data_IF_934793824540
#
_entry.id   IF_934793824540
#
_cell.length_a   1.000
_cell.length_b   1.000
_cell.length_c   1.000
_cell.angle_alpha   90.00
_cell.angle_beta   90.00
_cell.angle_gamma   90.00
#
_symmetry.space_group_name_H-M   'P 1'
#
loop_
_entity.id
_entity.type
_entity.pdbx_description
1 polymer ?
#
# COMPACT_ATOMS: atom_id res chain seq x y z
N UNK A 1 12.99 -24.35 -4.58
CA UNK A 1 12.62 -25.14 -5.74
C UNK A 1 14.16 -24.97 -7.03
N UNK A 2 14.16 -25.88 -7.43
CA UNK A 2 16.03 -26.16 -8.33
C UNK A 2 15.71 -24.65 -9.23
N UNK A 3 14.57 -24.08 -9.34
CA UNK A 3 15.34 -22.89 -10.11
C UNK A 3 15.64 -21.76 -9.39
N UNK A 4 15.35 -21.94 -8.58
CA UNK A 4 15.70 -20.52 -7.79
C UNK A 4 16.75 -19.74 -7.66
N UNK A 5 17.84 -20.63 -7.05
CA UNK A 5 19.18 -20.62 -7.23
C UNK A 5 19.74 -20.41 -8.61
N UNK A 6 19.35 -20.83 -10.01
CA UNK A 6 19.65 -20.31 -11.19
C UNK A 6 18.95 -19.07 -11.45
N UNK A 7 17.97 -18.84 -11.04
CA UNK A 7 17.49 -17.57 -11.05
C UNK A 7 18.62 -16.18 -10.43
N UNK A 8 18.95 -16.90 -9.36
CA UNK A 8 19.81 -15.86 -8.24
C UNK A 8 21.06 -15.40 -9.44
N UNK A 9 21.54 -16.60 -9.45
CA UNK A 9 22.92 -16.84 -10.65
C UNK A 9 23.18 -15.69 -12.13
N UNK A 10 21.72 -16.28 -12.21
CA UNK A 10 21.70 -15.32 -13.96
C UNK A 10 21.23 -13.66 -13.45
N UNK A 11 20.48 -13.62 -12.57
CA UNK A 11 20.52 -11.98 -12.16
C UNK A 11 21.88 -11.50 -11.76
N UNK A 12 22.56 -12.01 -11.00
CA UNK A 12 23.89 -11.98 -10.59
C UNK A 12 25.11 -11.73 -12.08
N UNK A 13 24.62 -12.61 -12.75
CA UNK A 13 25.77 -12.52 -14.05
C UNK A 13 25.43 -11.29 -14.83
N UNK A 14 23.91 -10.72 -14.98
CA UNK A 14 23.68 -9.88 -15.90
C UNK A 14 24.06 -8.80 -15.41
N UNK A 15 24.30 -8.92 -14.19
CA UNK A 15 24.39 -7.34 -13.16
C UNK A 15 25.81 -6.97 -13.16
N UNK A 16 26.63 -8.39 -13.63
CA UNK A 16 27.99 -8.05 -13.81
C UNK A 16 28.12 -8.09 -15.18
N UNK A 17 27.77 -7.85 -16.07
CA UNK A 17 27.53 -7.84 -17.26
C UNK A 17 27.94 -9.21 -18.37
N UNK A 18 27.78 -10.15 -17.28
CA UNK A 18 28.32 -11.54 -17.74
C UNK A 18 27.16 -12.50 -18.72
N UNK A 19 26.21 -11.48 -19.79
CA UNK A 19 25.31 -11.99 -20.52
C UNK A 19 25.47 -13.27 -21.15
N UNK A 20 26.21 -13.75 -21.37
CA UNK A 20 26.25 -14.97 -22.01
C UNK A 20 26.58 -15.96 -21.34
N UNK A 21 27.27 -16.17 -20.46
CA UNK A 21 27.26 -16.93 -19.22
C UNK A 21 25.53 -16.76 -18.27
N UNK A 22 24.94 -15.99 -18.20
CA UNK A 22 23.94 -16.14 -17.80
C UNK A 22 22.59 -16.40 -19.35
N UNK A 23 23.08 -16.11 -20.69
CA UNK A 23 22.36 -16.93 -21.85
C UNK A 23 22.69 -18.65 -21.31
N UNK A 24 23.51 -19.46 -20.74
CA UNK A 24 24.19 -20.15 -20.89
C UNK A 24 22.94 -21.42 -19.19
N UNK A 25 22.64 -20.30 -18.65
CA UNK A 25 21.77 -20.79 -17.38
C UNK A 25 20.67 -20.61 -17.81
N UNK A 26 19.90 -19.51 -18.21
CA UNK A 26 18.84 -19.17 -18.91
C UNK A 26 18.19 -20.44 -19.67
N UNK A 27 19.07 -21.55 -20.26
CA UNK A 27 18.99 -22.90 -20.79
C UNK A 27 18.36 -23.83 -20.07
N UNK A 28 18.86 -23.79 -18.92
CA UNK A 28 18.75 -25.09 -17.84
C UNK A 28 17.53 -25.34 -17.05
N UNK A 29 16.82 -23.74 -16.97
CA UNK A 29 15.43 -23.53 -16.58
C UNK A 29 14.30 -24.33 -16.60
N UNK A 30 14.16 -25.29 -15.75
CA UNK A 30 12.66 -25.73 -16.15
C UNK A 30 11.41 -25.08 -16.17
N UNK A 31 11.48 -23.64 -15.55
CA UNK A 31 10.14 -22.56 -15.04
C UNK A 31 10.54 -21.00 -16.42
N UNK A 32 9.58 -21.00 -17.14
CA UNK A 32 9.69 -19.53 -17.89
C UNK A 32 9.41 -18.11 -16.78
N UNK A 33 8.46 -18.60 -15.21
CA UNK A 33 8.11 -17.51 -14.77
C UNK A 33 8.65 -16.10 -14.35
N UNK A 34 10.02 -16.24 -14.29
CA UNK A 34 10.96 -14.67 -14.56
C UNK A 34 11.32 -14.43 -15.43
N UNK A 35 11.05 -15.32 -16.55
CA UNK A 35 11.93 -14.48 -17.82
C UNK A 35 11.40 -13.42 -18.40
N UNK A 36 10.52 -12.74 -18.07
CA UNK A 36 9.83 -11.26 -18.29
C UNK A 36 11.12 -10.13 -17.37
N UNK A 37 11.47 -10.91 -16.23
CA UNK A 37 12.41 -10.10 -15.26
C UNK A 37 14.21 -9.93 -15.62
N UNK A 38 14.44 -11.20 -16.43
CA UNK A 38 15.56 -11.97 -16.51
C UNK A 38 15.89 -10.86 -18.18
N UNK A 39 15.18 -10.82 -19.20
CA UNK A 39 14.97 -10.20 -20.47
C UNK A 39 14.73 -8.15 -20.09
N UNK A 40 14.43 -8.29 -19.33
CA UNK A 40 14.48 -6.48 -18.30
C UNK A 40 15.28 -6.39 -18.28
N UNK A 41 15.81 -7.10 -17.40
CA UNK A 41 17.66 -6.59 -16.88
C UNK A 41 18.37 -6.74 -18.29
N UNK A 42 18.57 -7.77 -19.13
CA UNK A 42 19.26 -7.62 -20.06
C UNK A 42 19.25 -6.64 -20.86
N UNK A 43 17.82 -6.23 -21.29
CA UNK A 43 17.71 -5.55 -22.32
C UNK A 43 17.85 -3.49 -21.98
N UNK A 44 18.00 -3.41 -20.52
CA UNK A 44 17.89 -2.24 -19.73
C UNK A 44 19.64 -1.91 -19.21
N UNK A 45 20.72 -3.10 -19.55
CA UNK A 45 21.97 -2.90 -19.23
C UNK A 45 22.50 -1.87 -19.72
N UNK A 46 23.26 -1.16 -18.97
CA UNK A 46 23.75 0.10 -19.45
C UNK A 46 25.10 -0.48 -20.40
N UNK A 47 25.43 -1.08 -20.47
CA UNK A 47 27.18 -1.16 -21.73
C UNK A 47 26.87 -2.70 -21.86
N UNK A 48 26.45 -3.55 -21.56
CA UNK A 48 26.54 -4.98 -21.85
C UNK A 48 25.98 -5.48 -22.72
N UNK A 49 24.81 -5.08 -23.04
CA UNK A 49 23.74 -5.61 -24.02
C UNK A 49 23.43 -4.51 -24.93
N UNK A 50 23.50 -4.45 -26.12
CA UNK A 50 22.40 -3.01 -26.83
C UNK A 50 21.29 -4.21 -27.77
N UNK A 51 20.02 -4.19 -27.13
CA UNK A 51 18.94 -4.61 -27.66
C UNK A 51 18.14 -4.32 -28.86
N UNK A 52 17.85 -4.64 -29.61
CA UNK A 52 17.51 -4.01 -30.88
C UNK A 52 15.83 -3.86 -30.93
N UNK A 53 15.65 -3.44 -31.80
CA UNK A 53 13.71 -2.38 -31.81
C UNK A 53 13.04 -4.27 -31.70
N UNK A 54 13.54 -5.01 -32.30
CA UNK A 54 12.95 -6.46 -33.11
C UNK A 54 12.61 -6.82 -31.24
N UNK A 55 13.77 -6.99 -30.37
CA UNK A 55 13.89 -8.09 -28.88
C UNK A 55 12.61 -6.93 -28.72
N UNK A 56 12.91 -5.25 -28.45
CA UNK A 56 12.21 -4.92 -27.07
C UNK A 56 10.65 -4.87 -27.85
N UNK A 57 10.51 -5.37 -29.09
CA UNK A 57 9.23 -5.32 -29.68
C UNK A 57 8.15 -6.39 -29.26
N UNK A 58 9.05 -7.49 -29.09
CA UNK A 58 8.81 -8.98 -29.01
C UNK A 58 8.33 -9.11 -27.47
N UNK A 59 9.37 -8.35 -26.31
CA UNK A 59 9.70 -8.57 -24.94
C UNK A 59 8.20 -7.87 -24.80
N UNK A 60 7.85 -6.68 -25.30
CA UNK A 60 6.49 -5.58 -24.99
C UNK A 60 5.54 -6.64 -25.62
N UNK A 61 5.51 -7.32 -26.52
CA UNK A 61 4.08 -8.19 -27.07
C UNK A 61 3.74 -8.96 -25.72
N UNK A 62 4.55 -10.00 -25.02
CA UNK A 62 4.70 -11.02 -23.77
C UNK A 62 4.23 -9.98 -22.36
N UNK A 63 4.93 -9.06 -22.50
CA UNK A 63 5.48 -8.21 -21.05
C UNK A 63 4.84 -7.21 -21.01
N UNK A 64 3.92 -6.44 -21.74
CA UNK A 64 3.56 -5.26 -21.61
C UNK A 64 2.93 -4.64 -20.22
N UNK A 65 2.50 -5.28 -19.29
CA UNK A 65 2.24 -4.95 -18.01
C UNK A 65 3.54 -5.14 -17.07
N UNK A 66 4.34 -5.80 -17.33
CA UNK A 66 5.94 -5.72 -16.40
C UNK A 66 6.26 -3.88 -16.38
N UNK A 67 6.69 -3.81 -15.31
CA UNK A 67 7.10 -2.78 -14.07
C UNK A 67 7.85 -1.98 -14.85
N UNK A 68 8.62 -2.67 -15.86
CA UNK A 68 9.34 -2.04 -16.58
C UNK A 68 9.24 -1.72 -18.13
N UNK A 69 8.09 -2.22 -18.53
CA UNK A 69 7.72 -1.94 -19.87
C UNK A 69 7.67 -0.20 -20.20
N UNK A 70 7.18 0.38 -19.64
CA UNK A 70 7.56 2.27 -19.60
C UNK A 70 8.81 2.02 -19.89
N UNK A 71 9.70 2.03 -19.67
CA UNK A 71 11.41 2.12 -19.79
C UNK A 71 11.45 1.17 -21.19
N UNK A 72 11.57 0.27 -21.27
CA UNK A 72 11.74 -0.63 -22.43
C UNK A 72 10.81 0.04 -23.90
N UNK A 73 9.42 0.83 -23.52
CA UNK A 73 8.59 0.98 -24.70
C UNK A 73 9.30 2.40 -25.36
N UNK A 74 9.90 3.17 -23.90
CA UNK A 74 10.56 4.40 -24.48
C UNK A 74 11.97 4.13 -25.19
N UNK A 75 12.55 2.97 -24.93
CA UNK A 75 13.74 2.44 -25.54
C UNK A 75 13.30 1.85 -27.08
N UNK A 76 12.65 1.12 -27.23
CA UNK A 76 11.93 0.85 -28.74
C UNK A 76 11.26 2.02 -29.17
N UNK A 77 10.81 3.21 -28.94
CA UNK A 77 10.39 4.31 -29.80
C UNK A 77 11.95 4.69 -30.26
N UNK A 78 12.95 4.98 -29.43
CA UNK A 78 14.20 5.47 -29.93
C UNK A 78 15.07 4.69 -31.00
N UNK A 79 14.49 3.17 -30.70
CA UNK A 79 15.54 2.17 -31.83
C UNK A 79 14.37 1.60 -32.96
N UNK A 80 13.32 2.66 -33.35
CA UNK A 80 12.05 2.07 -34.14
C UNK A 80 13.02 2.41 -35.56
N UNK A 81 12.48 1.73 -36.67
CA UNK A 81 13.47 2.04 -37.59
C UNK A 81 12.25 2.63 -38.26
N UNK A 82 12.35 3.96 -39.26
CA UNK A 82 11.45 4.80 -40.11
C UNK A 82 10.71 3.54 -41.09
N UNK A 83 9.05 4.05 -40.74
CA UNK A 83 8.40 3.45 -41.30
C UNK A 83 7.51 1.86 -40.31
N UNK A 84 8.56 1.97 -39.69
CA UNK A 84 8.14 0.48 -38.77
C UNK A 84 6.77 1.09 -38.04
N UNK A 85 6.17 -0.21 -37.55
CA UNK A 85 5.42 -0.25 -36.82
C UNK A 85 4.93 0.50 -35.13
N UNK A 86 5.07 0.95 -34.67
CA UNK A 86 5.20 0.56 -33.07
C UNK A 86 4.64 0.04 -32.26
N UNK A 87 5.65 -0.56 -31.17
CA UNK A 87 5.76 -1.68 -30.16
C UNK A 87 4.83 -1.01 -29.44
N UNK A 88 3.48 -2.37 -28.89
CA UNK A 88 3.19 -2.63 -28.10
C UNK A 88 2.86 -1.53 -26.74
N UNK A 89 2.04 -0.79 -26.50
CA UNK A 89 1.87 -0.21 -25.25
C UNK A 89 1.86 -0.25 -23.96
N UNK A 90 2.57 -0.33 -23.09
CA UNK A 90 2.54 -0.70 -22.12
C UNK A 90 1.32 -0.67 -21.12
N UNK A 91 0.72 -1.72 -20.82
CA UNK A 91 -0.60 -2.31 -20.48
C UNK A 91 -0.27 -1.56 -18.96
N UNK A 92 -1.17 -0.45 -18.24
CA UNK A 92 -1.05 0.06 -16.90
C UNK A 92 -1.71 -1.64 -16.19
N UNK A 93 -1.33 -1.85 -15.17
CA UNK A 93 -1.29 -3.27 -14.47
C UNK A 93 -2.74 -2.67 -13.91
N UNK A 94 -3.77 -4.12 -13.57
CA UNK A 94 -4.76 -4.28 -12.80
C UNK A 94 -4.72 -2.72 -11.56
N UNK A 95 -3.69 -2.38 -10.84
CA UNK A 95 -3.71 -1.26 -10.42
C UNK A 95 -3.17 -0.40 -10.43
N UNK A 96 -2.50 0.30 -11.82
CA UNK A 96 -2.09 1.72 -12.03
C UNK A 96 -0.47 1.34 -11.86
N UNK A 97 -0.61 0.06 -11.11
CA UNK A 97 1.49 0.16 -10.93
C UNK A 97 1.49 0.37 -8.99
N UNK A 98 0.03 0.71 -8.79
CA UNK A 98 -0.06 1.14 -7.17
C UNK A 98 -0.49 0.14 -6.61
N UNK A 99 -1.26 -1.05 -7.22
CA UNK A 99 -2.38 -1.85 -6.65
C UNK A 99 -3.84 -1.49 -6.37
N UNK A 100 -3.90 0.31 -6.40
CA UNK A 100 -5.49 0.37 -6.28
C UNK A 100 -5.72 1.10 -7.30
N UNK A 101 -6.68 1.06 -8.10
CA UNK A 101 -7.66 2.28 -9.45
C UNK A 101 -7.92 3.10 -8.92
N UNK A 102 -7.55 4.30 -8.38
CA UNK A 102 -7.15 5.17 -7.58
C UNK A 102 -6.89 4.83 -6.36
N UNK A 103 -5.75 5.70 -5.51
CA UNK A 103 -5.95 5.52 -3.84
C UNK A 103 -7.94 6.10 -3.71
N UNK A 104 -8.27 5.44 -3.45
CA UNK A 104 -9.94 5.97 -2.60
C UNK A 104 -8.74 6.44 -1.62
N UNK A 105 -8.81 7.73 -1.99
CA UNK A 105 -7.96 8.84 -0.51
C UNK A 105 -9.19 8.18 0.83
N UNK A 106 -8.69 7.66 2.02
CA UNK A 106 -9.59 7.77 3.19
C UNK A 106 -10.46 8.95 3.05
N UNK A 107 -10.10 9.90 2.39
CA UNK A 107 -10.52 12.00 2.42
C UNK A 107 -11.66 11.47 1.51
N UNK A 108 -12.23 10.29 0.58
CA UNK A 108 -13.28 10.68 -0.12
C UNK A 108 -14.67 10.05 0.99
N UNK A 109 -14.48 9.46 2.18
CA UNK A 109 -15.28 9.23 2.92
C UNK A 109 -15.51 10.29 4.00
N UNK A 110 -16.00 11.49 4.02
CA UNK A 110 -16.03 12.62 4.86
C UNK A 110 -17.61 11.73 5.17
N UNK A 111 -17.82 11.54 6.26
CA UNK A 111 -18.84 11.19 7.38
C UNK A 111 -20.16 12.18 6.85
N UNK A 112 -21.65 11.27 6.49
CA UNK A 112 -22.56 12.11 6.12
C UNK A 112 -23.44 12.89 7.03
N UNK A 113 -22.47 12.58 8.41
CA UNK A 113 -22.94 13.47 9.35
C UNK A 113 -21.95 15.08 9.57
N UNK A 114 -21.34 15.10 8.28
CA UNK A 114 -20.14 16.63 8.14
C UNK A 114 -20.75 17.20 7.09
N UNK A 115 -22.19 16.68 6.47
CA UNK A 115 -22.53 17.37 5.65
C UNK A 115 -24.02 17.70 5.87
N UNK A 116 -24.02 19.00 5.72
CA UNK A 116 -25.46 20.20 6.25
C UNK A 116 -25.41 20.50 7.80
N UNK A 117 -24.44 20.81 8.57
CA UNK A 117 -24.35 21.30 9.43
C UNK A 117 -23.45 22.99 9.81
N UNK A 118 -24.40 23.87 10.39
CA UNK A 118 -24.49 24.89 10.24
C UNK A 118 -22.75 26.28 10.81
N UNK A 119 -21.70 25.08 11.24
CA UNK A 119 -20.42 25.31 11.33
C UNK A 119 -19.15 24.63 10.57
N UNK A 120 -19.60 24.11 8.84
CA UNK A 120 -18.88 23.73 8.28
C UNK A 120 -17.47 24.10 8.18
N UNK A 121 -16.99 25.40 7.85
CA UNK A 121 -16.05 26.36 7.82
C UNK A 121 -15.54 25.98 8.74
N UNK A 122 -15.52 25.97 10.14
CA UNK A 122 -14.50 25.78 11.28
C UNK A 122 -14.37 24.38 11.73
N UNK A 123 -14.72 23.55 11.23
CA UNK A 123 -14.55 22.19 11.62
C UNK A 123 -13.65 21.68 10.27
N UNK A 124 -13.61 22.31 9.00
CA UNK A 124 -13.06 22.15 7.97
C UNK A 124 -11.66 23.03 8.25
N UNK A 125 -11.47 23.89 9.00
CA UNK A 125 -10.53 24.77 9.36
C UNK A 125 -9.60 23.52 10.58
N UNK A 126 -10.07 23.47 11.46
CA UNK A 126 -9.65 22.57 12.56
C UNK A 126 -9.24 21.62 12.03
N UNK A 127 -9.68 20.62 10.64
CA UNK A 127 -9.12 19.81 9.81
C UNK A 127 -7.81 19.77 9.68
N UNK A 128 -7.75 21.04 8.55
CA UNK A 128 -7.07 21.52 7.78
C UNK A 128 -5.73 21.57 8.85
N UNK A 129 -5.46 22.19 9.70
CA UNK A 129 -4.84 22.97 10.62
C UNK A 129 -3.81 21.26 11.34
N UNK A 130 -4.71 20.82 11.70
CA UNK A 130 -4.57 19.30 12.44
C UNK A 130 -3.70 18.22 11.38
N UNK A 131 -4.13 18.40 9.69
CA UNK A 131 -3.38 17.63 8.84
C UNK A 131 -2.15 18.32 8.45
N UNK A 132 -2.27 20.35 8.23
CA UNK A 132 -0.68 20.63 8.52
C UNK A 132 0.34 20.37 9.46
N UNK A 133 -0.34 19.95 10.83
CA UNK A 133 0.55 19.75 11.65
C UNK A 133 1.42 18.54 11.27
N UNK A 134 0.59 17.36 10.65
CA UNK A 134 1.08 15.91 10.66
C UNK A 134 1.68 16.35 10.01
N UNK A 135 1.39 16.76 8.55
CA UNK A 135 2.56 16.70 7.21
C UNK A 135 3.63 17.55 7.40
N UNK A 136 3.39 18.35 8.64
CA UNK A 136 4.96 18.61 9.10
C UNK A 136 5.64 17.95 9.93
N UNK A 137 5.35 16.59 10.59
CA UNK A 137 6.60 15.88 11.61
C UNK A 137 5.87 15.92 12.64
N UNK A 138 4.93 16.72 12.88
CA UNK A 138 4.36 17.52 14.63
C UNK A 138 2.96 16.60 14.98
N UNK A 139 3.22 15.45 15.03
CA UNK A 139 1.74 14.92 15.55
C UNK A 139 0.82 15.14 16.85
N UNK A 140 1.90 15.64 17.88
CA UNK A 140 1.85 16.31 19.33
C UNK A 140 1.50 17.42 18.65
N UNK A 141 1.91 18.67 18.19
CA UNK A 141 0.76 19.57 17.75
C UNK A 141 -0.28 19.58 17.45
N UNK A 142 -0.39 18.50 16.48
CA UNK A 142 -1.93 17.99 16.08
C UNK A 142 -2.78 17.41 16.93
N UNK A 143 -2.92 16.53 18.11
CA UNK A 143 -3.07 16.56 19.59
C UNK A 143 -3.33 17.68 20.28
N UNK A 144 -2.60 18.26 20.26
CA UNK A 144 -2.81 20.10 20.70
C UNK A 144 -4.12 20.73 20.78
N UNK A 145 -4.36 20.44 19.20
CA UNK A 145 -5.06 21.80 18.23
C UNK A 145 -6.86 20.67 18.61
N UNK A 146 -7.07 19.39 18.49
CA UNK A 146 -7.84 18.26 18.86
C UNK A 146 -8.51 18.59 20.10
N UNK A 147 -7.20 18.96 21.55
CA UNK A 147 -7.84 18.83 22.56
C UNK A 147 -7.82 20.15 23.20
N UNK A 148 -7.73 21.24 22.37
CA UNK A 148 -8.35 22.56 22.87
C UNK A 148 -9.66 22.85 22.67
N UNK A 149 -10.09 22.99 23.90
CA UNK A 149 -11.38 23.15 24.44
C UNK A 149 -12.38 24.01 23.32
N UNK A 150 -11.71 25.41 22.66
CA UNK A 150 -12.38 26.05 21.68
C UNK A 150 -12.45 25.62 20.49
N UNK A 151 -11.99 24.75 19.89
CA UNK A 151 -11.88 23.39 18.87
C UNK A 151 -13.17 22.23 19.15
N UNK A 152 -12.92 22.04 20.46
CA UNK A 152 -14.00 20.63 20.57
C UNK A 152 -15.29 21.11 20.46
N UNK A 153 -16.09 22.23 20.81
CA UNK A 153 -16.99 22.94 20.78
C UNK A 153 -17.62 22.59 19.55
N UNK A 154 -17.15 22.70 18.54
CA UNK A 154 -17.23 23.27 16.51
C UNK A 154 -17.48 21.41 16.33
N UNK A 155 -16.72 20.18 16.97
CA UNK A 155 -16.96 18.76 16.46
C UNK A 155 -17.90 17.68 17.05
N UNK A 156 -18.39 17.21 16.36
CA UNK A 156 -19.05 15.72 16.78
C UNK A 156 -18.43 14.87 17.09
N UNK A 157 -18.65 14.09 18.06
CA UNK A 157 -18.00 12.98 18.25
C UNK A 157 -17.30 12.02 17.34
N UNK A 158 -17.91 12.13 15.97
CA UNK A 158 -18.06 11.34 15.19
C UNK A 158 -16.36 12.32 14.19
N UNK A 159 -16.31 12.83 14.29
CA UNK A 159 -15.45 14.12 13.41
C UNK A 159 -14.21 14.37 14.60
N UNK A 160 -14.43 14.55 15.63
CA UNK A 160 -13.46 14.19 16.97
C UNK A 160 -12.43 12.86 16.85
N UNK A 161 -13.31 11.83 17.13
CA UNK A 161 -13.04 10.40 16.93
C UNK A 161 -12.07 10.23 15.26
N UNK A 162 -12.15 10.41 14.40
CA UNK A 162 -11.85 10.74 12.69
C UNK A 162 -10.30 11.28 12.96
N UNK A 163 -10.95 12.67 13.22
CA UNK A 163 -9.27 13.58 13.36
C UNK A 163 -8.06 12.95 14.46
N UNK A 164 -8.67 12.41 15.58
CA UNK A 164 -8.02 11.79 16.48
C UNK A 164 -7.19 10.07 15.90
N UNK A 165 -8.19 9.19 14.67
CA UNK A 165 -7.59 8.57 13.82
C UNK A 165 -6.61 8.87 13.50
N UNK A 166 -6.69 9.91 12.40
CA UNK A 166 -5.61 10.61 11.62
C UNK A 166 -4.12 10.90 12.09
N UNK A 167 -4.25 11.11 13.76
CA UNK A 167 -3.47 11.80 14.46
C UNK A 167 -2.54 10.32 15.10
N UNK A 168 -3.60 9.20 15.30
CA UNK A 168 -2.56 7.92 15.56
C UNK A 168 -2.22 7.44 14.34
N UNK A 169 -2.38 7.49 13.21
CA UNK A 169 -1.82 7.28 12.16
C UNK A 169 -0.57 7.59 11.79
N UNK A 170 -0.79 8.88 12.06
CA UNK A 170 0.77 10.18 12.46
C UNK A 170 1.42 9.43 13.04
N UNK A 171 1.02 9.06 14.48
CA UNK A 171 2.24 8.71 15.49
C UNK A 171 2.75 7.41 15.05
N UNK A 172 2.21 6.50 14.66
CA UNK A 172 2.52 4.94 13.77
C UNK A 172 3.54 5.41 12.43
N UNK A 173 2.93 6.42 11.50
CA UNK A 173 4.25 6.41 10.67
C UNK A 173 5.73 6.91 11.05
N UNK A 174 5.72 7.43 12.24
CA UNK A 174 6.40 8.43 12.99
C UNK A 174 6.92 7.31 13.74
N UNK A 175 7.08 5.98 13.86
CA UNK A 175 7.71 5.15 14.81
C UNK A 175 7.61 5.35 16.77
N UNK A 176 6.13 6.01 16.80
CA UNK A 176 6.02 6.25 18.37
C UNK A 176 4.83 5.78 18.27
N UNK A 177 5.10 4.23 18.95
CA UNK A 177 3.74 2.77 18.65
C UNK A 177 3.04 3.38 20.00
N UNK A 178 3.50 3.74 21.20
CA UNK A 178 2.54 3.70 21.85
C UNK A 178 2.19 5.14 22.08
N UNK A 179 2.51 6.10 21.66
CA UNK A 179 1.28 7.33 21.66
C UNK A 179 0.49 6.99 20.26
N UNK A 180 0.63 5.84 19.22
CA UNK A 180 -0.52 5.96 18.45
C UNK A 180 -1.30 5.25 19.22
N UNK A 181 -1.13 3.92 19.51
CA UNK A 181 -2.21 2.99 20.57
C UNK A 181 -3.43 3.90 21.47
N UNK A 182 -2.55 4.79 22.06
CA UNK A 182 -3.46 5.89 23.22
C UNK A 182 -4.27 6.73 22.23
N UNK A 183 -3.71 7.21 21.24
CA UNK A 183 -4.75 8.24 20.50
C UNK A 183 -5.65 7.33 19.63
N UNK A 184 -5.38 5.86 19.40
CA UNK A 184 -6.36 4.99 18.96
C UNK A 184 -7.73 5.08 19.73
N UNK A 185 -6.87 4.54 21.06
CA UNK A 185 -7.92 4.35 21.61
C UNK A 185 -8.85 5.56 21.92
N UNK A 186 -8.38 6.49 22.35
CA UNK A 186 -8.96 7.97 22.84
C UNK A 186 -9.60 8.27 21.24
N UNK A 187 -9.83 8.26 20.18
CA UNK A 187 -10.50 7.97 18.90
C UNK A 187 -12.05 7.56 19.15
N UNK A 188 -11.39 5.77 19.48
CA UNK A 188 -12.08 4.73 19.74
C UNK A 188 -13.59 5.15 20.89
N UNK A 189 -12.99 6.03 22.03
CA UNK A 189 -13.91 6.36 23.46
C UNK A 189 -14.57 7.47 22.79
N UNK A 190 -14.64 8.22 21.67
CA UNK A 190 -15.38 9.14 21.38
C UNK A 190 -16.13 8.46 20.37
N UNK A 191 -16.03 7.47 18.96
CA UNK A 191 -16.99 6.85 18.47
C UNK A 191 -16.76 6.05 17.90
N UNK A 192 -17.25 4.56 18.62
CA UNK A 192 -16.21 3.31 18.27
C UNK A 192 -17.36 3.19 16.73
N UNK A 193 -18.01 3.47 16.27
CA UNK A 193 -18.66 3.16 14.73
C UNK A 193 -17.79 3.91 13.60
N UNK A 194 -17.11 4.93 13.85
CA UNK A 194 -16.01 5.85 13.04
C UNK A 194 -14.76 6.29 13.22
N UNK A 195 -14.80 5.30 14.14
CA UNK A 195 -13.10 5.43 14.50
C UNK A 195 -12.16 4.61 13.54
N UNK A 196 -12.28 4.55 12.16
CA UNK A 196 -11.67 3.36 11.35
C UNK A 196 -10.35 3.92 11.79
N UNK A 197 -9.81 4.59 11.75
CA UNK A 197 -8.49 4.94 11.31
C UNK A 197 -7.62 4.85 12.71
N UNK A 198 -8.75 4.87 13.92
CA UNK A 198 -8.00 4.72 15.17
C UNK A 198 -7.59 2.68 15.52
N UNK A 199 -8.78 2.39 14.93
CA UNK A 199 -8.60 0.68 14.97
C UNK A 199 -7.62 0.49 14.06
N UNK A 200 -7.17 0.88 12.61
CA UNK A 200 -6.38 0.37 11.63
C UNK A 200 -4.95 1.10 12.53
N UNK A 201 -4.47 2.17 12.48
CA UNK A 201 -3.13 2.56 13.37
C UNK A 201 -3.15 1.89 14.78
N UNK A 202 -4.09 1.72 15.71
CA UNK A 202 -4.05 0.83 16.74
C UNK A 202 -3.68 -0.74 17.09
N UNK A 203 -3.90 -0.81 15.96
CA UNK A 203 -4.01 -2.20 15.26
C UNK A 203 -2.23 -2.36 15.05
N UNK A 204 -1.89 -1.96 14.01
CA UNK A 204 -0.42 -1.75 13.02
C UNK A 204 0.63 -1.43 14.03
N UNK A 205 -0.14 -0.60 15.05
CA UNK A 205 1.24 -0.25 15.93
C UNK A 205 1.45 -1.01 16.92
N UNK A 206 0.30 -1.53 17.69
CA UNK A 206 0.09 -3.02 18.67
C UNK A 206 0.72 -3.57 18.00
N UNK A 207 0.90 -4.53 16.53
CA UNK A 207 1.61 -5.67 16.44
C UNK A 207 3.29 -5.24 15.85
N UNK A 208 3.51 -3.84 15.06
CA UNK A 208 5.15 -3.65 15.53
C UNK A 208 5.54 -3.38 16.96
N UNK A 209 4.73 -3.19 17.79
CA UNK A 209 5.49 -3.48 19.14
C UNK A 209 5.22 -4.80 19.86
N UNK A 210 4.30 -5.98 19.11
CA UNK A 210 4.81 -7.11 18.74
C UNK A 210 3.52 -7.88 20.52
N UNK A 211 2.27 -6.42 20.10
CA UNK A 211 1.26 -7.04 21.29
C UNK A 211 -0.04 -7.23 20.28
N UNK A 212 0.19 -8.92 20.29
CA UNK A 212 -0.56 -9.13 19.23
C UNK A 212 -1.82 -9.45 19.73
N UNK A 213 -2.51 -9.90 20.60
CA UNK A 213 -3.73 -9.68 21.31
C UNK A 213 -4.36 -8.08 20.75
N UNK A 214 -3.64 -7.56 21.39
CA UNK A 214 -4.06 -6.01 21.23
C UNK A 214 -4.46 -5.92 19.57
N UNK A 215 -3.02 -6.29 18.68
CA UNK A 215 -3.38 -5.96 17.61
C UNK A 215 -4.72 -6.59 16.75
N UNK A 216 -5.13 -7.92 17.31
CA UNK A 216 -5.99 -8.75 16.78
C UNK A 216 -6.91 -8.12 17.13
N UNK A 217 -7.33 -7.45 18.58
CA UNK A 217 -8.43 -6.97 18.59
C UNK A 217 -9.08 -5.95 18.13
N UNK A 218 -7.92 -4.85 17.73
CA UNK A 218 -8.33 -3.91 16.79
C UNK A 218 -8.42 -3.89 15.43
N UNK A 219 -7.70 -4.53 14.32
CA UNK A 219 -7.79 -5.42 13.58
C UNK A 219 -9.10 -6.40 13.42
N UNK A 220 -9.62 -7.42 14.17
CA UNK A 220 -11.10 -8.08 14.11
C UNK A 220 -12.13 -7.16 14.09
N UNK A 221 -12.16 -5.96 14.81
CA UNK A 221 -13.51 -5.37 15.13
C UNK A 221 -13.58 -4.43 13.48
N UNK A 222 -12.25 -3.45 13.22
CA UNK A 222 -12.29 -2.93 11.90
C UNK A 222 -12.72 -3.82 10.73
N UNK A 223 -12.22 -5.22 10.65
CA UNK A 223 -12.53 -6.54 9.65
C UNK A 223 -14.26 -6.96 9.96
N UNK A 224 -14.82 -6.49 10.86
CA UNK A 224 -16.41 -6.70 11.10
C UNK A 224 -17.10 -5.75 10.95
N UNK A 225 -16.55 -4.38 10.60
CA UNK A 225 -17.20 -3.44 10.65
C UNK A 225 -18.23 -2.90 9.44
N UNK A 226 -19.46 -3.17 9.17
CA UNK A 226 -19.53 -3.31 7.75
C UNK A 226 -19.78 -1.73 6.66
N UNK A 227 -19.79 -0.68 8.14
CA UNK A 227 -19.66 0.55 7.67
C UNK A 227 -18.47 1.05 7.74
N UNK A 228 -17.27 0.21 7.82
CA UNK A 228 -16.08 0.95 7.14
C UNK A 228 -15.41 0.61 5.88
N UNK A 229 -14.68 1.34 5.42
CA UNK A 229 -14.22 1.50 3.99
C UNK A 229 -13.85 0.25 3.44
N UNK A 230 -14.08 -0.16 2.04
CA UNK A 230 -13.50 -1.52 1.80
C UNK A 230 -12.05 -1.87 2.00
N UNK A 231 -11.63 -0.94 1.86
CA UNK A 231 -10.21 -1.36 1.49
C UNK A 231 -9.57 -1.27 2.95
N UNK A 232 -10.21 -0.61 4.27
CA UNK A 232 -9.76 -0.44 5.69
C UNK A 232 -9.80 -2.14 6.20
N UNK A 233 -11.11 -2.44 5.78
CA UNK A 233 -12.02 -3.79 6.48
C UNK A 233 -11.36 -4.73 5.83
N UNK A 234 -11.07 -4.99 4.20
CA UNK A 234 -10.18 -6.20 3.69
C UNK A 234 -8.80 -5.98 4.44
N UNK A 235 -7.87 -5.00 4.60
CA UNK A 235 -6.36 -4.76 5.22
C UNK A 235 -6.69 -5.15 6.67
N UNK A 236 -7.40 -4.97 7.57
CA UNK A 236 -7.99 -5.71 8.80
C UNK A 236 -8.18 -6.88 8.85
N UNK A 237 -8.78 -7.38 7.98
CA UNK A 237 -8.94 -8.72 7.99
C UNK A 237 -7.93 -9.97 7.71
N UNK A 238 -7.18 -9.38 6.50
CA UNK A 238 -5.75 -9.60 6.10
C UNK A 238 -4.59 -9.59 7.75
N UNK A 239 -4.18 -8.63 8.45
CA UNK A 239 -3.97 -8.62 9.21
C UNK A 239 -4.30 -9.29 10.44
N UNK A 240 -6.20 -9.22 10.94
CA UNK A 240 -6.65 -10.66 11.99
C UNK A 240 -6.36 -11.94 11.25
N UNK A 241 -6.31 -12.11 10.37
CA UNK A 241 -5.66 -13.15 9.66
C UNK A 241 -4.50 -13.59 10.06
N UNK A 242 -3.41 -12.87 9.79
CA UNK A 242 -1.80 -12.93 10.35
C UNK A 242 -2.29 -13.59 11.77
N UNK A 243 -2.61 -12.42 12.84
CA UNK A 243 -3.15 -12.75 14.07
C UNK A 243 -3.09 -13.86 14.28
N UNK A 244 -4.18 -14.75 13.79
CA UNK A 244 -4.78 -15.64 14.30
C UNK A 244 -4.09 -17.14 13.72
N UNK A 245 -3.21 -16.56 13.05
CA UNK A 245 -2.29 -17.96 12.46
C UNK A 245 -1.40 -17.75 13.25
N UNK A 246 -0.38 -16.70 14.11
CA UNK A 246 0.19 -16.90 14.92
C UNK A 246 0.01 -17.16 16.14
N UNK A 247 -1.13 -17.56 16.69
CA UNK A 247 -1.93 -18.07 17.62
C UNK A 247 -2.29 -19.29 17.67
N UNK A 248 -1.98 -19.56 16.05
CA UNK A 248 -2.34 -20.93 15.89
C UNK A 248 -3.89 -22.02 15.56
N UNK A 249 -4.52 -20.64 15.17
CA UNK A 249 -6.06 -20.50 14.97
C UNK A 249 -6.39 -20.70 13.37
N UNK A 250 -5.90 -21.60 12.49
CA UNK A 250 -6.91 -21.82 11.35
C UNK A 250 -7.54 -21.49 10.46
N UNK A 251 -9.02 -22.03 11.29
CA UNK A 251 -10.10 -21.73 11.00
C UNK A 251 -10.61 -20.65 10.82
N UNK A 252 -10.25 -19.88 12.19
CA UNK A 252 -10.61 -18.62 12.30
C UNK A 252 -9.80 -17.77 11.20
N UNK A 253 -8.23 -17.98 11.01
CA UNK A 253 -7.59 -17.12 9.80
C UNK A 253 -8.01 -17.35 8.66
N UNK A 254 -8.80 -18.56 8.31
CA UNK A 254 -9.28 -18.84 7.05
C UNK A 254 -10.85 -17.96 6.78
N UNK A 255 -11.47 -17.61 7.87
CA UNK A 255 -12.74 -16.85 8.13
C UNK A 255 -12.35 -15.38 7.87
N UNK A 256 -11.76 -14.62 8.04
CA UNK A 256 -10.87 -13.69 8.32
C UNK A 256 -10.58 -13.21 6.50
N UNK A 257 -10.03 -14.10 6.22
CA UNK A 257 -9.46 -14.27 4.04
C UNK A 257 -10.44 -14.15 3.36
N UNK A 258 -11.77 -14.54 3.97
CA UNK A 258 -13.49 -14.73 2.78
C UNK A 258 -13.55 -13.01 3.33
N UNK A 259 -13.59 -12.79 4.63
CA UNK A 259 -13.84 -11.11 4.37
C UNK A 259 -12.84 -10.23 4.17
N UNK A 260 -11.73 -10.85 3.56
CA UNK A 260 -10.81 -9.71 2.53
C UNK A 260 -10.52 -9.99 1.35
N UNK A 261 -11.24 -10.97 0.25
CA UNK A 261 -11.64 -10.85 -1.05
C UNK A 261 -13.26 -10.92 -0.95
N UNK A 262 -14.13 -10.08 -0.44
CA UNK A 262 -15.38 -9.22 -0.59
C UNK A 262 -15.27 -8.03 -0.14
#
# INVERSE_FOLDING_TARGET
PKDADTYRQIFALQEDGEIQAAAMLIETLDSDLLMGHVLSQKYLHPTAWRSSFKDLSVWLSRYNDHPSASRIKWLSDKRKPKGAKSAKAPKQGYLNGVGLSRPQSYRANIPESWKGRSAPRRTANIAREIRRAIRRGHPSGALDIVNNKSNLRYLTASEEAHLRGEIAHAYFIFGVDDKAVRAARQAIAKDTEQAFMGYWAGGLASWRAERFELAGSFFRTLAEMKNAPDVLRAGAAFWAHRVAMRFGQPLQADSYMNIAAT
#
